data_IF_907346558207
#
_entry.id   IF_907346558207
#
_cell.length_a   1.000
_cell.length_b   1.000
_cell.length_c   1.000
_cell.angle_alpha   90.00
_cell.angle_beta   90.00
_cell.angle_gamma   90.00
#
_symmetry.space_group_name_H-M   'P 1'
#
loop_
_entity.id
_entity.type
_entity.pdbx_description
1 polymer ?
#
# COMPACT_ATOMS: atom_id res chain seq x y z
N UNK A 1 -7.26 -13.80 1.45
CA UNK A 1 -6.16 -12.93 0.46
C UNK A 1 -7.33 -11.87 -0.13
N UNK A 2 -8.66 -12.13 -0.52
CA UNK A 2 -9.50 -11.62 -1.29
C UNK A 2 -10.07 -10.46 -0.71
N UNK A 3 -10.10 -10.19 1.18
CA UNK A 3 -10.51 -9.03 1.09
C UNK A 3 -9.22 -7.84 1.15
N UNK A 4 -8.11 -8.42 1.19
CA UNK A 4 -6.86 -7.49 1.39
C UNK A 4 -7.27 -6.96 -0.38
N UNK A 5 -7.28 -7.76 -1.36
CA UNK A 5 -7.35 -7.04 -2.62
C UNK A 5 -8.89 -6.29 -2.99
N UNK A 6 -9.93 -6.79 -1.81
CA UNK A 6 -11.09 -5.79 -2.37
C UNK A 6 -10.14 -3.96 -1.73
N UNK A 7 -9.73 -3.94 -0.52
CA UNK A 7 -9.51 -3.39 0.54
C UNK A 7 -8.20 -1.72 -0.90
N UNK A 8 -7.55 -2.62 -1.16
CA UNK A 8 -6.09 -2.48 -1.83
C UNK A 8 -7.25 -1.83 -3.51
N UNK A 9 -8.46 -1.91 -4.15
CA UNK A 9 -8.91 -1.70 -4.84
C UNK A 9 -9.92 -0.23 -4.69
N UNK A 10 -9.38 0.35 -3.08
CA UNK A 10 -9.88 1.57 -2.86
C UNK A 10 -8.91 2.61 -2.76
N UNK A 11 -7.52 1.96 -2.99
CA UNK A 11 -6.19 3.11 -2.82
C UNK A 11 -6.42 3.56 -4.26
N UNK A 12 -5.90 4.86 -4.87
CA UNK A 12 -5.27 5.14 -6.03
C UNK A 12 -4.68 4.44 -6.48
N UNK A 13 -4.10 4.10 -7.93
CA UNK A 13 -3.58 3.32 -8.59
C UNK A 13 -2.12 3.40 -8.29
N UNK A 14 -1.26 4.28 -7.64
CA UNK A 14 -0.34 4.50 -7.46
C UNK A 14 0.25 3.73 -5.91
N UNK A 15 -0.15 4.04 -5.14
CA UNK A 15 -0.62 3.83 -3.87
C UNK A 15 -0.55 2.12 -3.95
N UNK A 16 -1.87 1.43 -4.65
CA UNK A 16 -2.02 -0.19 -4.52
C UNK A 16 -0.88 -0.51 -5.02
N UNK A 17 -0.22 0.06 -6.19
CA UNK A 17 1.18 -0.80 -6.56
C UNK A 17 2.39 -0.72 -5.32
N UNK A 18 2.40 0.49 -4.75
CA UNK A 18 3.32 0.53 -3.75
C UNK A 18 3.57 -0.70 -2.41
N UNK A 19 1.71 -0.61 -2.11
CA UNK A 19 1.81 -1.71 -0.82
C UNK A 19 1.48 -3.06 -1.49
N UNK A 20 0.96 -3.31 -3.08
CA UNK A 20 1.24 -4.67 -3.40
C UNK A 20 3.13 -5.40 -3.68
N UNK A 21 3.94 -4.44 -4.30
CA UNK A 21 5.11 -4.74 -4.49
C UNK A 21 6.06 -5.03 -2.50
N UNK A 22 5.66 -4.05 -1.98
CA UNK A 22 5.87 -4.34 -0.52
C UNK A 22 5.18 -5.06 0.57
N UNK A 23 4.38 -5.51 0.51
CA UNK A 23 3.33 -6.55 1.00
C UNK A 23 3.57 -8.07 0.56
N UNK A 24 3.05 -8.02 -0.89
CA UNK A 24 2.42 -9.27 -1.55
C UNK A 24 4.20 -9.56 -2.21
N UNK A 25 4.66 -8.82 -2.94
CA UNK A 25 5.77 -9.47 -3.78
C UNK A 25 7.46 -9.40 -2.53
N UNK A 26 7.33 -8.52 -1.81
CA UNK A 26 8.15 -8.76 -0.76
C UNK A 26 9.61 -7.77 -1.30
N UNK A 27 9.30 -6.95 -2.33
CA UNK A 27 10.66 -5.71 -2.41
C UNK A 27 10.86 -4.93 -1.23
N UNK A 28 11.98 -4.33 -1.41
CA UNK A 28 12.24 -3.42 -0.36
C UNK A 28 12.08 -1.76 -0.35
N UNK A 29 12.11 -1.17 0.21
CA UNK A 29 11.58 0.45 -0.40
C UNK A 29 12.50 0.55 -1.29
N UNK A 30 13.83 0.28 -1.46
CA UNK A 30 14.89 1.02 -1.73
C UNK A 30 14.39 0.41 -3.42
N UNK A 31 14.37 -1.57 -3.76
CA UNK A 31 13.87 -1.42 -5.20
C UNK A 31 13.13 -1.35 -5.56
N UNK A 32 11.79 -0.92 -4.95
CA UNK A 32 10.51 -0.12 -5.55
C UNK A 32 10.70 0.97 -5.60
N UNK A 33 11.48 2.07 -5.11
CA UNK A 33 12.23 3.44 -5.27
C UNK A 33 12.83 3.45 -7.18
N UNK A 34 13.77 2.53 -7.08
CA UNK A 34 14.03 2.31 -8.43
C UNK A 34 13.31 1.98 -9.62
N UNK A 35 12.64 0.92 -8.71
CA UNK A 35 11.44 0.40 -10.27
C UNK A 35 10.40 1.13 -10.49
N UNK A 36 10.12 2.21 -9.81
CA UNK A 36 8.86 3.12 -10.27
C UNK A 36 9.81 4.81 -10.62
N UNK A 37 11.20 4.71 -10.90
CA UNK A 37 11.86 6.07 -10.48
C UNK A 37 11.64 7.21 -9.86
N UNK A 38 11.52 6.60 -8.32
CA UNK A 38 10.71 7.44 -7.59
C UNK A 38 11.73 7.89 -6.07
N UNK A 39 12.29 8.88 -5.26
CA UNK A 39 12.38 8.64 -4.33
C UNK A 39 12.10 7.69 -3.18
N UNK A 40 12.80 6.83 -2.64
CA UNK A 40 12.95 5.84 -1.13
C UNK A 40 11.76 6.94 0.04
N UNK A 41 12.18 8.22 -0.26
CA UNK A 41 11.22 8.55 0.99
C UNK A 41 9.80 9.05 0.28
N UNK A 42 9.24 8.89 -1.19
CA UNK A 42 7.89 8.77 -1.71
C UNK A 42 7.39 8.09 -1.66
N UNK A 43 8.45 6.88 -1.48
CA UNK A 43 7.51 5.24 -1.37
C UNK A 43 7.35 4.96 -0.17
N UNK A 44 8.05 5.41 1.04
CA UNK A 44 7.59 5.48 2.77
C UNK A 44 6.51 6.16 2.52
N UNK A 45 6.30 7.57 2.32
CA UNK A 45 5.03 8.30 2.43
C UNK A 45 4.10 7.77 1.63
N UNK A 46 4.36 7.30 0.38
CA UNK A 46 3.21 6.20 -0.01
C UNK A 46 2.40 5.40 0.49
N UNK A 47 3.70 4.16 1.29
CA UNK A 47 3.54 2.97 2.19
C UNK A 47 2.46 3.66 3.37
N UNK A 48 2.46 4.96 3.75
CA UNK A 48 2.37 5.31 5.63
C UNK A 48 1.26 5.98 5.12
N UNK A 49 0.80 6.39 4.03
CA UNK A 49 -0.57 6.97 4.15
C UNK A 49 -1.89 5.83 3.32
N UNK A 50 -0.84 4.59 2.00
CA UNK A 50 -1.37 3.47 2.17
C UNK A 50 -2.68 2.83 3.34
N UNK A 51 -0.97 2.51 4.46
CA UNK A 51 -1.67 1.97 5.70
C UNK A 51 -2.75 2.72 6.95
N UNK A 52 -2.17 3.83 6.48
CA UNK A 52 -3.73 4.92 7.39
C UNK A 52 -5.34 4.62 6.53
N UNK A 53 -5.17 4.92 5.24
CA UNK A 53 -6.46 4.70 4.40
C UNK A 53 -6.87 3.27 4.42
N UNK A 54 -6.01 2.18 4.94
CA UNK A 54 -6.57 0.74 4.93
C UNK A 54 -7.01 0.77 6.19
N UNK A 55 -6.56 1.06 7.39
CA UNK A 55 -6.96 1.13 8.45
C UNK A 55 -8.12 1.91 9.10
N UNK A 56 -8.10 2.70 7.89
CA UNK A 56 -9.50 4.02 8.18
C UNK A 56 -10.79 2.54 7.62
N UNK A 57 -10.62 2.24 6.27
CA UNK A 57 -11.46 1.26 5.38
C UNK A 57 -11.74 0.32 6.33
N UNK A 58 -11.10 -0.63 7.00
CA UNK A 58 -11.32 -1.29 7.85
C UNK A 58 -11.35 -1.23 9.29
N UNK A 59 -11.68 0.15 10.08
CA UNK A 59 -11.78 -0.11 11.05
C UNK A 59 -13.70 0.16 11.37
N UNK A 60 -14.44 0.52 10.58
CA UNK A 60 -15.96 -0.23 10.60
C UNK A 60 -15.87 -1.64 10.74
N UNK A 61 -15.20 -2.55 10.27
CA UNK A 61 -14.96 -4.05 10.06
C UNK A 61 -14.49 -4.62 11.36
N UNK A 62 -14.22 -3.58 12.63
CA UNK A 62 -13.73 -3.94 13.76
C UNK A 62 -15.43 -4.18 14.84
N UNK A 63 -16.44 -3.46 14.30
CA UNK A 63 -17.39 -3.65 15.31
C UNK A 63 -18.07 -4.66 14.14
N UNK A 64 -18.17 -5.77 14.63
CA UNK A 64 -18.56 -7.10 14.49
C UNK A 64 -18.64 -8.09 16.26
#
# INVERSE_FOLDING_TARGET
REQFQRTLAALPPRRRLVVQLFEVDGFSVAEIAKLLDSSPATIRWHLHVARRQLRTALAPLRRG
#
